data_IF_205344421981
#
_entry.id   IF_205344421981
#
_cell.length_a   1.000
_cell.length_b   1.000
_cell.length_c   1.000
_cell.angle_alpha   90.00
_cell.angle_beta   90.00
_cell.angle_gamma   90.00
#
_symmetry.space_group_name_H-M   'P 1'
#
loop_
_entity.id
_entity.type
_entity.pdbx_description
1 polymer ?
#
# COMPACT_ATOMS: atom_id res chain seq x y z
N UNK A 1 20.24 18.22 -58.84
CA UNK A 1 19.73 16.79 -58.53
C UNK A 1 18.97 16.90 -57.02
N UNK A 2 17.27 16.83 -57.36
CA UNK A 2 16.40 17.60 -56.55
C UNK A 2 15.93 16.33 -56.09
N UNK A 3 15.83 15.39 -54.59
CA UNK A 3 14.95 13.96 -54.24
C UNK A 3 13.81 14.95 -53.84
N UNK A 4 12.11 14.88 -53.92
CA UNK A 4 11.66 14.77 -52.76
C UNK A 4 11.45 13.60 -52.17
N UNK A 5 10.67 13.33 -51.41
CA UNK A 5 10.01 12.25 -50.31
C UNK A 5 8.72 12.15 -50.74
N UNK A 6 8.24 11.30 -51.22
CA UNK A 6 6.49 11.14 -51.03
C UNK A 6 6.26 11.11 -49.13
N UNK A 7 4.90 11.72 -49.51
CA UNK A 7 4.07 11.46 -48.28
C UNK A 7 2.80 10.84 -48.23
N UNK A 8 3.11 9.18 -47.38
CA UNK A 8 2.16 8.58 -47.61
C UNK A 8 1.17 8.56 -46.67
N UNK A 9 -0.16 8.82 -46.76
CA UNK A 9 -1.61 9.03 -46.02
C UNK A 9 -1.80 7.80 -45.45
N UNK A 10 -2.04 8.01 -44.39
CA UNK A 10 -2.45 6.75 -43.26
C UNK A 10 -4.29 7.04 -43.18
N UNK A 11 -4.98 6.56 -43.56
CA UNK A 11 -6.60 6.59 -43.46
C UNK A 11 -6.43 6.04 -41.76
N UNK A 12 -7.15 7.01 -41.50
CA UNK A 12 -7.72 6.98 -40.06
C UNK A 12 -9.27 5.99 -39.91
N UNK A 13 -9.50 5.13 -39.32
CA UNK A 13 -10.75 4.45 -38.89
C UNK A 13 -11.06 4.81 -37.66
N UNK A 14 -12.00 5.64 -38.22
CA UNK A 14 -12.81 6.08 -37.21
C UNK A 14 -14.19 5.09 -36.59
N UNK A 15 -13.90 4.80 -35.70
CA UNK A 15 -14.48 3.65 -34.80
C UNK A 15 -16.04 4.48 -33.92
N UNK A 16 -17.35 4.35 -34.91
CA UNK A 16 -18.56 4.72 -34.53
C UNK A 16 -18.70 4.30 -33.14
N UNK A 17 -18.90 5.54 -32.11
CA UNK A 17 -19.80 4.62 -30.40
C UNK A 17 -20.78 3.91 -31.38
N UNK A 18 -20.88 2.21 -30.88
CA UNK A 18 -22.22 1.66 -30.57
C UNK A 18 -23.20 2.75 -29.42
N UNK A 19 -23.99 3.01 -29.96
CA UNK A 19 -25.18 3.36 -29.02
C UNK A 19 -25.80 2.51 -28.03
N UNK A 20 -25.65 2.32 -26.82
CA UNK A 20 -25.94 1.81 -25.80
C UNK A 20 -27.86 2.12 -25.59
N UNK A 21 -28.47 1.60 -26.18
CA UNK A 21 -30.07 1.43 -25.83
C UNK A 21 -29.98 2.14 -24.35
N UNK A 22 -30.88 2.89 -23.81
CA UNK A 22 -31.14 3.15 -22.60
C UNK A 22 -32.68 2.34 -22.05
N UNK A 23 -32.15 1.20 -21.11
CA UNK A 23 -33.44 0.69 -20.75
C UNK A 23 -34.49 1.15 -19.80
N UNK A 24 -35.25 1.23 -20.01
CA UNK A 24 -36.38 2.09 -19.74
C UNK A 24 -36.61 1.83 -18.11
N UNK A 25 -36.18 3.16 -17.20
CA UNK A 25 -35.96 2.85 -16.08
C UNK A 25 -37.37 2.91 -15.46
N UNK A 26 -37.68 1.90 -14.83
CA UNK A 26 -39.15 1.34 -14.19
C UNK A 26 -39.75 3.12 -13.38
N UNK A 27 -40.58 3.49 -12.90
CA UNK A 27 -41.05 4.61 -12.39
C UNK A 27 -40.52 4.77 -11.00
N UNK A 28 -39.55 5.45 -10.58
CA UNK A 28 -39.52 5.01 -8.82
C UNK A 28 -40.20 5.44 -7.96
N UNK A 29 -40.75 4.60 -7.36
CA UNK A 29 -42.17 5.25 -6.00
C UNK A 29 -42.19 6.30 -5.36
N UNK A 30 -42.97 7.04 -5.26
CA UNK A 30 -43.07 8.08 -4.53
C UNK A 30 -42.93 7.94 -3.15
N UNK A 31 -41.97 8.52 -2.44
CA UNK A 31 -41.26 8.34 -1.44
C UNK A 31 -42.66 8.36 -0.40
N UNK A 32 -42.74 7.37 0.72
CA UNK A 32 -43.94 7.67 1.74
C UNK A 32 -43.56 8.91 2.63
N UNK A 33 -44.56 9.53 2.64
CA UNK A 33 -44.52 11.04 4.15
C UNK A 33 -45.09 10.44 4.74
N UNK A 34 -44.46 11.06 6.40
CA UNK A 34 -44.66 10.66 7.63
C UNK A 34 -45.73 11.52 7.62
N UNK A 35 -46.91 10.98 9.00
CA UNK A 35 -47.45 12.34 9.85
C UNK A 35 -47.47 13.64 9.48
N UNK A 36 -46.02 14.07 9.36
CA UNK A 36 -45.88 15.48 9.33
C UNK A 36 -45.76 15.92 8.49
N UNK A 37 -45.83 15.47 7.07
CA UNK A 37 -45.71 16.19 5.78
C UNK A 37 -44.22 15.80 5.60
N UNK A 38 -43.38 15.48 6.07
CA UNK A 38 -41.86 15.17 5.89
C UNK A 38 -41.43 13.45 5.26
N UNK A 39 -40.81 13.77 4.49
CA UNK A 39 -40.38 12.20 4.10
C UNK A 39 -39.82 11.37 5.19
N UNK A 40 -40.06 10.26 5.45
CA UNK A 40 -39.72 9.28 6.43
C UNK A 40 -38.00 9.13 5.96
N UNK A 41 -37.06 10.29 6.54
CA UNK A 41 -36.09 9.69 6.47
C UNK A 41 -35.78 7.80 7.26
N UNK A 42 -35.99 7.27 6.95
CA UNK A 42 -35.62 5.69 7.14
C UNK A 42 -34.09 5.80 7.44
N UNK A 43 -33.69 5.32 8.69
CA UNK A 43 -32.25 5.32 9.20
C UNK A 43 -31.34 4.38 8.51
N UNK A 44 -31.44 4.74 6.63
CA UNK A 44 -31.02 3.73 5.87
C UNK A 44 -29.43 3.03 6.24
N UNK A 45 -28.81 3.34 7.22
CA UNK A 45 -27.85 2.93 7.46
C UNK A 45 -27.34 2.16 8.61
N UNK A 46 -28.39 1.50 9.31
CA UNK A 46 -28.51 0.23 10.70
C UNK A 46 -28.37 -1.10 9.64
N UNK A 47 -27.26 -0.95 9.32
CA UNK A 47 -26.68 -2.79 8.64
C UNK A 47 -27.02 -3.21 9.71
N UNK A 48 -28.22 -4.31 9.98
CA UNK A 48 -28.11 -5.35 10.66
C UNK A 48 -27.79 -6.57 10.10
N UNK A 49 -27.00 -7.10 10.45
CA UNK A 49 -26.02 -8.03 9.88
C UNK A 49 -27.51 -9.42 10.30
N UNK A 50 -27.74 -10.21 9.00
CA UNK A 50 -27.97 -11.42 9.34
C UNK A 50 -27.92 -12.41 10.41
N UNK A 51 -28.78 -12.93 10.90
CA UNK A 51 -28.41 -13.73 11.79
C UNK A 51 -27.35 -14.62 11.55
N UNK A 52 -26.45 -15.05 12.68
CA UNK A 52 -25.02 -16.06 12.07
C UNK A 52 -25.63 -17.08 11.13
N UNK A 53 -26.87 -17.86 11.90
CA UNK A 53 -27.30 -19.17 11.07
C UNK A 53 -27.77 -19.27 9.96
N UNK A 54 -28.09 -18.27 9.01
CA UNK A 54 -28.78 -17.85 8.22
C UNK A 54 -27.70 -17.36 6.77
N UNK A 55 -26.83 -16.76 7.73
CA UNK A 55 -25.51 -16.23 6.60
C UNK A 55 -24.58 -17.54 6.65
N UNK A 56 -24.58 -18.82 7.36
CA UNK A 56 -23.99 -19.76 7.27
C UNK A 56 -25.30 -20.50 6.60
N UNK A 57 -26.20 -20.67 6.31
CA UNK A 57 -27.18 -21.42 5.80
C UNK A 57 -26.95 -20.72 3.93
N UNK A 58 -26.75 -19.30 4.10
CA UNK A 58 -26.55 -18.56 2.44
C UNK A 58 -25.57 -19.70 2.35
N UNK A 59 -24.34 -19.26 2.89
CA UNK A 59 -22.93 -19.48 2.81
C UNK A 59 -22.98 -21.47 2.47
N UNK A 60 -23.01 -21.77 2.53
CA UNK A 60 -23.59 -23.42 2.50
C UNK A 60 -24.35 -23.76 1.52
N UNK A 61 -25.85 -23.16 0.68
CA UNK A 61 -26.19 -23.04 -0.43
C UNK A 61 -25.39 -22.63 -1.77
N UNK A 62 -24.97 -21.76 -1.20
CA UNK A 62 -24.14 -21.02 -2.81
C UNK A 62 -22.28 -21.91 -2.78
N UNK A 63 -22.04 -22.67 -1.74
CA UNK A 63 -21.45 -23.79 -1.65
C UNK A 63 -21.64 -24.96 -2.49
N UNK A 64 -22.75 -25.22 -2.02
CA UNK A 64 -23.31 -26.33 -2.93
C UNK A 64 -23.80 -25.91 -4.31
N UNK A 65 -24.02 -24.69 -4.73
CA UNK A 65 -24.33 -24.47 -6.00
C UNK A 65 -23.35 -24.41 -7.18
N UNK A 66 -22.24 -23.97 -6.00
CA UNK A 66 -20.83 -23.78 -6.99
C UNK A 66 -20.22 -24.98 -7.18
N UNK A 67 -20.54 -26.41 -6.17
CA UNK A 67 -20.34 -27.51 -6.42
C UNK A 67 -21.24 -28.14 -7.73
N UNK A 68 -22.50 -27.96 -7.45
CA UNK A 68 -23.25 -28.31 -7.96
C UNK A 68 -23.59 -27.87 -9.57
N UNK A 69 -22.48 -26.83 -10.21
CA UNK A 69 -22.82 -25.70 -11.09
C UNK A 69 -22.08 -25.87 -12.28
N UNK A 70 -21.26 -27.27 -11.75
CA UNK A 70 -19.92 -28.04 -13.11
C UNK A 70 -19.32 -27.40 -13.87
N UNK A 71 -19.33 -25.75 -13.60
CA UNK A 71 -18.24 -25.42 -14.53
C UNK A 71 -17.01 -26.14 -14.12
N UNK A 72 -16.29 -26.63 -15.97
CA UNK A 72 -15.30 -27.16 -15.98
C UNK A 72 -14.30 -26.16 -15.60
N UNK A 73 -13.00 -26.34 -14.64
CA UNK A 73 -12.25 -26.00 -13.42
C UNK A 73 -12.04 -25.00 -14.86
N UNK A 74 -12.14 -23.42 -14.73
CA UNK A 74 -11.71 -22.39 -15.50
C UNK A 74 -10.55 -22.32 -15.25
N UNK A 75 -9.68 -22.73 -16.40
CA UNK A 75 -7.99 -22.74 -16.48
C UNK A 75 -7.42 -21.97 -15.92
N UNK A 76 -6.74 -22.32 -14.67
CA UNK A 76 -6.31 -21.43 -13.72
C UNK A 76 -5.62 -20.27 -14.57
N UNK A 77 -5.48 -19.36 -13.96
CA UNK A 77 -5.32 -18.11 -14.31
C UNK A 77 -3.34 -18.22 -14.42
N UNK A 78 -3.08 -17.77 -15.79
CA UNK A 78 -1.47 -17.77 -16.20
C UNK A 78 -1.12 -16.44 -15.65
N UNK A 79 0.51 -16.31 -15.43
CA UNK A 79 1.33 -15.22 -14.89
C UNK A 79 1.08 -14.16 -15.87
N UNK A 80 1.04 -14.61 -17.00
CA UNK A 80 0.29 -12.99 -18.57
C UNK A 80 -0.41 -12.79 -17.91
N UNK A 81 -1.67 -13.26 -16.89
CA UNK A 81 -2.83 -12.78 -17.12
C UNK A 81 -2.89 -11.91 -15.65
N UNK A 82 -2.27 -12.44 -14.48
CA UNK A 82 -2.38 -11.97 -13.06
C UNK A 82 -1.14 -11.74 -12.74
N UNK A 83 -0.02 -11.59 -13.04
CA UNK A 83 1.70 -11.42 -12.87
C UNK A 83 2.25 -12.47 -12.10
N UNK A 84 1.40 -12.87 -10.98
CA UNK A 84 1.49 -13.66 -9.81
C UNK A 84 0.39 -14.94 -10.06
N UNK A 85 0.19 -15.94 -10.97
CA UNK A 85 -0.58 -17.28 -10.87
C UNK A 85 -0.57 -18.10 -9.34
N UNK A 86 0.74 -18.14 -9.47
CA UNK A 86 1.06 -19.33 -7.97
C UNK A 86 0.27 -18.64 -6.16
N UNK A 87 -0.02 -17.11 -6.71
CA UNK A 87 -1.32 -17.11 -5.50
C UNK A 87 -2.62 -17.44 -5.51
N UNK A 88 -3.21 -17.35 -6.15
CA UNK A 88 -4.34 -17.52 -7.13
C UNK A 88 -5.12 -18.79 -6.18
N UNK A 89 -6.17 -18.77 -5.31
CA UNK A 89 -6.77 -19.67 -5.09
C UNK A 89 -5.47 -19.98 -3.49
N UNK A 90 -4.89 -19.26 -3.29
CA UNK A 90 -4.30 -19.64 -1.61
C UNK A 90 -4.84 -18.61 -0.36
N UNK A 91 -5.17 -19.10 0.70
CA UNK A 91 -4.82 -18.04 1.77
C UNK A 91 -4.34 -17.12 2.24
N UNK A 92 -4.91 -15.92 2.64
CA UNK A 92 -4.03 -14.64 3.03
C UNK A 92 -3.58 -14.93 4.60
N UNK A 93 -2.57 -15.38 4.95
CA UNK A 93 -1.95 -14.89 6.32
C UNK A 93 -1.69 -14.27 7.00
N UNK A 94 -1.96 -13.47 7.81
CA UNK A 94 -1.28 -12.20 9.05
C UNK A 94 0.05 -12.67 9.28
N UNK A 95 1.51 -11.85 9.20
CA UNK A 95 2.35 -12.38 9.44
C UNK A 95 3.46 -11.99 10.66
N UNK A 96 2.47 -10.32 11.03
CA UNK A 96 3.30 -9.39 11.54
C UNK A 96 2.74 -8.07 11.57
N UNK A 97 3.02 -7.25 12.57
CA UNK A 97 2.80 -5.72 12.56
C UNK A 97 4.28 -4.88 12.44
N UNK A 98 4.76 -4.32 11.92
CA UNK A 98 5.72 -3.11 12.44
C UNK A 98 5.30 -1.89 12.36
N UNK A 99 6.06 -0.92 13.14
CA UNK A 99 5.56 0.42 12.96
C UNK A 99 6.92 1.67 13.86
N UNK A 100 6.79 1.90 12.73
CA UNK A 100 7.85 3.11 12.81
C UNK A 100 7.18 4.81 13.72
N UNK A 101 8.13 4.81 14.51
CA UNK A 101 7.45 6.30 15.21
C UNK A 101 8.73 7.36 15.07
N UNK A 102 8.30 8.43 14.79
CA UNK A 102 9.13 9.98 14.52
C UNK A 102 8.21 10.99 15.00
N UNK A 103 8.87 11.72 15.94
CA UNK A 103 8.45 13.43 16.17
C UNK A 103 9.75 14.14 15.27
N UNK A 104 8.98 14.97 14.45
CA UNK A 104 9.61 16.35 14.46
C UNK A 104 9.23 17.76 15.42
N UNK A 105 10.00 18.59 16.38
CA UNK A 105 10.11 19.46 16.62
C UNK A 105 11.34 20.88 16.99
N UNK A 106 11.20 21.35 16.84
CA UNK A 106 12.41 22.43 17.18
C UNK A 106 13.69 21.69 18.20
N UNK A 107 12.85 20.64 19.36
CA UNK A 107 14.20 20.80 20.55
C UNK A 107 14.20 19.13 21.05
N UNK A 108 14.73 18.49 20.30
CA UNK A 108 15.18 17.27 20.69
C UNK A 108 15.64 16.37 21.70
N UNK A 109 16.17 17.24 22.86
CA UNK A 109 16.63 17.78 24.09
C UNK A 109 15.80 16.51 25.26
N UNK A 110 16.49 15.60 25.47
CA UNK A 110 15.42 14.59 26.50
C UNK A 110 15.01 15.72 27.86
N UNK A 111 13.91 16.04 27.85
CA UNK A 111 13.37 16.79 28.85
C UNK A 111 12.66 16.32 29.63
N UNK A 112 13.13 15.13 30.08
CA UNK A 112 12.90 14.18 31.28
C UNK A 112 11.24 13.25 30.94
N UNK A 113 11.09 13.18 29.67
CA UNK A 113 10.25 12.03 28.99
C UNK A 113 10.84 11.42 27.56
N UNK A 114 10.70 10.24 27.86
CA UNK A 114 11.57 9.89 26.38
C UNK A 114 11.22 10.04 24.94
N UNK A 115 11.59 11.35 25.15
CA UNK A 115 11.64 11.05 23.37
C UNK A 115 12.09 10.06 23.11
N UNK A 116 11.72 9.09 22.43
CA UNK A 116 13.12 7.73 22.07
C UNK A 116 13.57 8.42 20.72
N UNK A 117 14.75 7.69 20.72
CA UNK A 117 16.22 7.81 19.56
C UNK A 117 15.08 8.12 17.94
N UNK A 118 13.84 8.35 18.35
CA UNK A 118 13.29 9.02 16.96
C UNK A 118 12.44 9.92 17.05
N UNK A 119 13.41 11.24 17.26
CA UNK A 119 13.08 12.59 16.94
C UNK A 119 14.33 12.89 16.26
N UNK A 120 13.80 14.25 15.13
CA UNK A 120 14.72 15.09 14.62
C UNK A 120 14.16 16.85 14.83
N UNK A 121 14.95 17.50 14.76
CA UNK A 121 15.05 18.68 15.59
C UNK A 121 14.88 19.90 13.95
N UNK A 122 13.52 20.52 13.98
CA UNK A 122 13.46 21.28 12.34
C UNK A 122 14.58 22.32 12.97
N UNK A 123 15.02 22.63 11.64
CA UNK A 123 15.61 23.71 10.94
C UNK A 123 14.66 25.18 11.29
N UNK A 124 15.37 26.10 12.02
CA UNK A 124 13.85 27.11 12.22
C UNK A 124 13.66 27.98 10.47
N UNK A 125 12.15 27.66 10.48
CA UNK A 125 11.80 28.69 9.60
C UNK A 125 12.30 29.65 8.99
N UNK A 126 12.91 29.97 7.82
CA UNK A 126 11.79 28.91 6.69
C UNK A 126 12.65 28.12 6.53
N UNK A 127 13.98 27.37 6.96
CA UNK A 127 14.80 26.47 6.38
C UNK A 127 14.25 25.34 6.27
N UNK A 128 14.62 24.40 5.35
CA UNK A 128 14.21 22.91 5.12
C UNK A 128 14.97 22.16 6.27
N UNK A 129 14.17 20.91 6.50
CA UNK A 129 14.57 19.97 7.37
C UNK A 129 14.68 18.63 6.59
N UNK A 130 15.86 18.20 6.20
CA UNK A 130 15.60 16.80 5.60
C UNK A 130 16.25 15.78 6.71
N UNK A 131 15.34 14.42 6.61
CA UNK A 131 15.91 13.28 7.42
C UNK A 131 15.75 12.21 7.00
N UNK A 132 16.43 11.13 7.12
CA UNK A 132 17.03 10.00 6.89
C UNK A 132 17.45 9.11 7.83
N UNK A 133 16.21 8.39 8.77
CA UNK A 133 16.39 7.70 9.28
C UNK A 133 16.00 6.22 8.53
N UNK A 134 17.03 5.23 9.34
CA UNK A 134 16.90 3.94 9.35
C UNK A 134 16.76 3.27 10.46
N UNK A 135 16.21 1.77 10.66
CA UNK A 135 15.70 0.64 11.50
C UNK A 135 15.05 1.53 12.52
N UNK A 136 14.00 2.32 12.44
CA UNK A 136 12.72 2.61 13.51
C UNK A 136 12.44 1.56 14.25
N UNK A 137 12.28 0.50 13.20
CA UNK A 137 11.47 -0.59 13.40
C UNK A 137 11.97 -1.99 12.61
N UNK A 138 12.08 -2.76 13.60
CA UNK A 138 12.06 -4.59 12.77
C UNK A 138 11.58 -5.50 13.05
N UNK A 139 11.06 -6.37 11.77
CA UNK A 139 10.53 -7.90 12.11
C UNK A 139 11.19 -9.16 11.54
N UNK A 140 11.70 -10.21 11.98
CA UNK A 140 11.85 -11.06 11.21
C UNK A 140 10.69 -12.28 11.17
N UNK A 141 10.14 -12.52 10.20
CA UNK A 141 9.72 -13.67 9.43
C UNK A 141 10.27 -14.93 9.33
N UNK A 142 9.71 -15.50 10.02
CA UNK A 142 10.56 -16.89 10.07
C UNK A 142 10.19 -17.51 8.39
N UNK A 143 10.97 -18.80 8.30
CA UNK A 143 11.24 -19.32 6.74
C UNK A 143 9.79 -19.74 6.84
N UNK A 144 9.08 -20.00 5.40
CA UNK A 144 8.11 -20.46 5.40
C UNK A 144 6.71 -19.51 5.81
N UNK A 145 7.17 -18.42 6.25
CA UNK A 145 5.72 -17.77 6.73
C UNK A 145 4.33 -17.34 5.33
N UNK A 146 5.40 -17.08 4.12
CA UNK A 146 4.88 -16.83 3.06
C UNK A 146 5.18 -18.06 1.89
N UNK A 147 4.18 -18.10 0.89
CA UNK A 147 5.07 -19.61 -0.21
C UNK A 147 5.31 -18.52 -1.36
N UNK A 148 4.68 -17.95 -1.98
CA UNK A 148 4.76 -16.75 -3.16
C UNK A 148 5.19 -15.58 -3.23
N UNK A 149 4.38 -14.73 -2.12
CA UNK A 149 3.61 -13.32 -2.32
C UNK A 149 4.25 -12.73 -0.72
N UNK A 150 4.39 -11.74 -0.65
CA UNK A 150 4.38 -10.75 0.38
C UNK A 150 3.64 -9.76 0.15
N UNK A 151 3.02 -9.56 1.17
CA UNK A 151 2.26 -7.92 0.72
C UNK A 151 1.88 -7.35 2.07
N UNK A 152 2.22 -5.43 1.78
CA UNK A 152 2.09 -5.05 3.26
C UNK A 152 0.43 -4.30 2.95
N UNK A 153 0.18 -4.36 4.02
CA UNK A 153 -1.15 -2.97 4.68
C UNK A 153 -0.50 -2.05 5.89
N UNK A 154 0.06 -0.96 4.26
CA UNK A 154 0.79 0.06 5.64
C UNK A 154 -0.75 1.02 5.83
N UNK A 155 -0.67 1.78 7.35
CA UNK A 155 -1.65 3.19 7.47
C UNK A 155 -0.11 4.20 8.11
N UNK A 156 -0.73 4.93 7.75
CA UNK A 156 0.24 6.42 8.15
C UNK A 156 -0.85 6.81 9.37
N UNK A 157 -0.45 7.00 10.55
CA UNK A 157 -1.34 7.91 11.23
C UNK A 157 -0.21 9.35 11.48
N UNK A 158 -0.39 10.39 10.77
CA UNK A 158 0.64 11.79 10.85
C UNK A 158 -0.24 12.79 11.36
N UNK A 159 0.06 13.45 12.49
CA UNK A 159 -0.36 14.94 13.05
C UNK A 159 0.39 15.99 12.89
N UNK A 160 0.36 17.03 12.21
CA UNK A 160 1.31 18.11 12.27
C UNK A 160 0.68 19.12 12.49
N UNK A 161 1.48 20.22 12.87
CA UNK A 161 1.40 21.82 13.02
C UNK A 161 2.14 22.60 12.17
N UNK A 162 1.73 23.23 11.26
CA UNK A 162 2.45 24.31 10.46
C UNK A 162 1.97 26.04 10.59
N UNK A 163 2.89 26.69 10.42
CA UNK A 163 2.87 28.17 10.38
C UNK A 163 3.60 29.26 9.61
N UNK A 164 3.24 29.80 9.66
CA UNK A 164 4.43 30.72 8.29
C UNK A 164 4.14 32.10 9.48
N UNK A 165 5.53 32.03 10.02
CA UNK A 165 5.79 33.13 11.19
C UNK A 165 6.28 34.52 10.17
N UNK A 166 6.58 34.62 9.17
CA UNK A 166 7.47 35.21 8.42
C UNK A 166 6.53 36.26 7.75
N UNK A 167 7.01 37.07 7.17
CA UNK A 167 6.63 38.57 6.81
C UNK A 167 5.93 38.72 5.15
N UNK A 168 6.33 37.34 4.65
CA UNK A 168 6.26 37.05 3.42
C UNK A 168 5.22 36.28 3.09
N UNK A 169 4.52 35.67 2.18
CA UNK A 169 3.72 34.25 2.07
C UNK A 169 4.91 33.26 1.62
N UNK A 170 4.52 32.04 2.19
CA UNK A 170 6.07 30.81 1.86
C UNK A 170 5.38 29.44 1.77
N UNK A 171 5.82 28.97 0.84
CA UNK A 171 5.66 27.20 0.74
C UNK A 171 5.91 25.85 2.50
N UNK A 172 4.58 25.84 2.64
CA UNK A 172 4.83 24.92 3.48
C UNK A 172 4.65 23.47 3.29
N UNK A 173 6.13 22.78 3.35
CA UNK A 173 5.94 21.57 2.75
C UNK A 173 6.02 20.35 4.11
N UNK A 174 5.72 19.22 4.30
CA UNK A 174 5.95 17.93 4.60
C UNK A 174 5.81 16.94 3.87
N UNK A 175 6.70 16.01 3.68
CA UNK A 175 7.24 15.02 2.59
C UNK A 175 7.55 13.65 4.15
N UNK A 176 6.88 12.49 4.21
CA UNK A 176 7.56 11.39 4.89
C UNK A 176 7.25 10.12 3.62
N UNK A 177 8.38 9.56 3.92
CA UNK A 177 8.31 8.49 2.90
C UNK A 177 8.99 6.95 3.57
N UNK A 178 7.92 6.10 3.66
CA UNK A 178 8.43 4.68 4.47
C UNK A 178 9.89 4.34 3.75
N UNK A 179 11.03 3.43 3.60
CA UNK A 179 11.57 2.57 3.25
C UNK A 179 12.11 1.05 3.82
N UNK A 180 11.76 0.43 3.34
CA UNK A 180 12.00 -0.85 3.79
C UNK A 180 12.84 -1.59 3.50
N UNK A 181 14.35 -2.02 4.27
CA UNK A 181 14.98 -2.83 3.77
C UNK A 181 14.76 -4.20 4.18
N UNK A 182 14.93 -4.78 3.47
CA UNK A 182 14.43 -6.45 3.23
C UNK A 182 15.67 -6.97 3.34
N UNK A 183 15.76 -7.77 3.92
CA UNK A 183 17.34 -8.60 4.62
C UNK A 183 17.10 -10.10 4.01
N UNK A 184 17.74 -11.16 3.41
CA UNK A 184 17.90 -12.44 3.70
C UNK A 184 19.73 -12.79 3.35
N UNK A 185 19.63 -14.00 3.63
CA UNK A 185 20.56 -14.79 3.21
C UNK A 185 20.74 -14.92 1.62
N UNK A 186 19.92 -15.08 1.00
CA UNK A 186 19.46 -15.59 -0.45
C UNK A 186 20.65 -14.36 -1.25
N UNK A 187 19.93 -13.19 -1.10
CA UNK A 187 20.31 -12.07 -1.76
C UNK A 187 22.03 -12.33 -2.33
N UNK A 188 22.81 -12.68 -1.11
CA UNK A 188 23.95 -12.86 -1.51
C UNK A 188 24.53 -13.65 -2.68
N UNK A 189 23.73 -14.34 -3.07
CA UNK A 189 24.02 -15.47 -4.13
C UNK A 189 23.44 -14.63 -5.45
N UNK A 190 22.04 -13.61 -5.61
CA UNK A 190 22.29 -12.83 -6.40
C UNK A 190 23.01 -11.55 -6.73
N UNK A 191 23.45 -12.04 -8.43
CA UNK A 191 23.63 -10.78 -9.00
C UNK A 191 22.69 -9.78 -9.32
N UNK A 192 22.73 -8.15 -9.32
CA UNK A 192 21.97 -7.47 -9.68
C UNK A 192 22.32 -7.51 -10.93
N UNK A 193 21.02 -7.32 -11.70
CA UNK A 193 21.09 -7.40 -13.24
C UNK A 193 21.32 -5.82 -13.91
N UNK A 194 21.05 -5.31 -12.59
CA UNK A 194 20.68 -3.54 -13.11
C UNK A 194 22.64 -2.91 -12.96
N UNK A 195 23.33 -3.51 -12.04
CA UNK A 195 24.54 -2.76 -11.98
C UNK A 195 25.63 -4.01 -12.20
N UNK A 196 25.11 -5.46 -12.64
CA UNK A 196 26.29 -6.01 -12.68
C UNK A 196 27.12 -7.01 -11.27
N UNK A 197 26.85 -5.52 -10.29
CA UNK A 197 27.30 -6.58 -9.09
C UNK A 197 26.36 -7.57 -7.93
N UNK A 198 27.17 -8.45 -7.30
CA UNK A 198 26.23 -9.00 -6.27
C UNK A 198 24.96 -7.95 -5.36
N UNK A 199 24.08 -8.49 -4.76
CA UNK A 199 23.55 -7.86 -3.78
C UNK A 199 24.31 -8.03 -2.45
N UNK A 200 24.04 -6.62 -1.77
CA UNK A 200 24.50 -6.30 -0.50
C UNK A 200 24.15 -7.75 0.90
N UNK A 201 23.30 -8.36 0.75
CA UNK A 201 22.36 -9.29 1.26
C UNK A 201 20.73 -8.75 2.02
N UNK A 202 20.84 -7.53 0.77
CA UNK A 202 19.56 -7.05 1.15
C UNK A 202 19.41 -5.88 0.00
N UNK A 203 17.73 -5.80 -0.21
CA UNK A 203 17.58 -4.73 -0.91
C UNK A 203 16.44 -3.54 -0.18
N UNK A 204 16.09 -2.37 -1.22
CA UNK A 204 15.51 -1.62 -0.53
C UNK A 204 14.47 -1.13 -1.04
N UNK A 205 13.59 -0.55 -0.75
CA UNK A 205 12.07 -0.18 -1.21
C UNK A 205 11.56 0.47 -0.45
N UNK A 206 10.89 1.25 -1.23
CA UNK A 206 10.64 3.15 -1.02
C UNK A 206 8.86 2.96 -1.35
N UNK A 207 7.89 2.77 -0.28
CA UNK A 207 6.69 2.89 -0.45
C UNK A 207 6.63 4.16 -0.62
N UNK A 208 4.88 4.45 -0.80
CA UNK A 208 4.41 5.89 -1.49
C UNK A 208 4.37 6.59 -0.11
N UNK A 209 4.68 8.22 -0.06
CA UNK A 209 5.20 9.04 0.72
C UNK A 209 3.68 10.02 1.16
N UNK A 210 3.95 9.94 2.41
CA UNK A 210 2.38 11.11 2.63
C UNK A 210 3.21 12.75 2.26
N UNK A 211 2.60 13.12 1.39
CA UNK A 211 2.87 14.78 1.17
C UNK A 211 2.09 15.79 1.72
N UNK A 212 1.74 16.75 1.94
CA UNK A 212 1.17 17.88 2.15
C UNK A 212 1.86 18.88 1.55
N UNK A 213 1.46 19.40 1.05
CA UNK A 213 1.80 21.18 0.09
C UNK A 213 1.52 22.54 -0.08
N UNK A 214 1.19 23.32 0.89
CA UNK A 214 0.57 24.41 0.33
C UNK A 214 1.38 25.74 0.56
N UNK A 215 0.91 27.02 -0.16
CA UNK A 215 1.40 28.28 0.23
C UNK A 215 0.74 28.69 1.93
N UNK A 216 1.28 29.23 2.47
CA UNK A 216 1.08 29.87 3.82
C UNK A 216 0.97 31.28 4.23
N UNK A 217 0.34 31.92 4.51
CA UNK A 217 0.08 33.27 4.21
C UNK A 217 0.32 33.95 5.58
N UNK A 218 1.35 35.55 5.99
CA UNK A 218 1.91 35.63 7.00
C UNK A 218 1.17 35.87 7.32
N UNK A 219 1.15 34.60 9.68
CA UNK A 219 0.69 34.64 10.61
C UNK A 219 -0.53 33.42 9.94
N UNK A 220 -0.46 33.33 9.15
CA UNK A 220 -1.20 31.80 9.07
C UNK A 220 -0.80 30.38 9.63
N UNK A 221 -1.44 29.69 10.19
CA UNK A 221 -1.15 28.23 10.99
C UNK A 221 -2.43 27.27 9.69
N UNK A 222 -1.87 26.53 9.76
CA UNK A 222 -2.50 24.53 9.92
C UNK A 222 -2.18 23.74 10.85
N UNK A 223 -3.15 22.82 10.70
CA UNK A 223 -3.08 21.55 11.72
C UNK A 223 -3.95 20.52 11.00
N UNK A 224 -3.37 19.25 10.70
CA UNK A 224 -4.31 18.02 10.23
C UNK A 224 -3.91 16.68 10.75
N UNK A 225 -4.69 15.84 10.77
CA UNK A 225 -4.24 14.45 11.12
C UNK A 225 -4.83 13.80 10.15
N UNK A 226 -3.53 13.13 9.28
CA UNK A 226 -3.40 12.64 8.33
C UNK A 226 -4.06 11.23 8.37
N UNK A 227 -5.02 10.14 8.39
CA UNK A 227 -5.14 8.92 8.50
C UNK A 227 -5.64 8.11 7.84
N UNK A 228 -5.43 6.65 6.91
CA UNK A 228 -5.66 6.29 5.73
C UNK A 228 -4.74 5.06 5.90
N UNK A 229 -5.39 3.93 5.63
CA UNK A 229 -4.60 2.67 4.92
C UNK A 229 -4.37 2.36 2.98
N UNK A 230 -3.33 1.86 3.22
CA UNK A 230 -2.53 1.83 2.06
C UNK A 230 -2.46 -0.09 1.69
N UNK A 231 -2.73 -0.39 0.96
CA UNK A 231 -2.46 -2.05 0.59
C UNK A 231 -2.03 -2.08 -1.15
N UNK A 232 -0.88 -3.09 -0.70
CA UNK A 232 0.43 -3.58 -1.92
C UNK A 232 -0.63 -3.84 -3.09
N UNK A 233 -0.52 -3.38 -4.27
CA UNK A 233 -1.24 -3.62 -5.43
C UNK A 233 -0.82 -5.30 -6.04
N UNK A 234 0.42 -5.82 -6.09
CA UNK A 234 1.04 -6.72 -7.22
C UNK A 234 2.27 -7.44 -5.64
N UNK A 235 1.80 -7.30 -4.37
CA UNK A 235 2.93 -7.48 -3.09
C UNK A 235 3.76 -6.23 -3.35
N UNK A 236 4.09 -6.46 -2.21
CA UNK A 236 5.41 -6.22 -1.39
C UNK A 236 6.62 -6.81 -2.29
N UNK A 237 6.78 -8.07 -2.07
CA UNK A 237 7.65 -8.82 -3.28
C UNK A 237 7.08 -10.57 -3.80
N UNK A 238 7.02 -10.78 -4.37
CA UNK A 238 6.87 -12.23 -5.28
C UNK A 238 7.65 -12.93 -5.75
N UNK A 239 7.36 -13.87 -6.13
CA UNK A 239 8.91 -14.39 -6.56
C UNK A 239 8.73 -14.63 -7.98
N UNK A 240 7.99 -14.14 -8.59
CA UNK A 240 7.98 -13.74 -10.39
C UNK A 240 8.30 -12.21 -9.62
N UNK A 241 8.20 -11.69 -9.00
CA UNK A 241 9.16 -10.01 -9.28
C UNK A 241 10.57 -10.43 -8.62
N UNK A 242 10.97 -11.22 -7.81
CA UNK A 242 12.31 -11.74 -7.75
C UNK A 242 12.74 -12.15 -8.73
N UNK A 243 12.79 -12.90 -9.40
CA UNK A 243 12.87 -13.48 -11.26
C UNK A 243 12.92 -12.40 -12.03
N UNK A 244 11.78 -11.43 -11.84
CA UNK A 244 11.84 -10.85 -13.35
C UNK A 244 12.87 -9.69 -13.16
N UNK A 245 12.68 -9.26 -11.75
CA UNK A 245 13.11 -7.46 -11.37
C UNK A 245 14.87 -7.55 -10.46
N UNK A 246 14.60 -8.41 -10.50
CA UNK A 246 16.00 -8.93 -9.30
C UNK A 246 16.67 -10.03 -9.63
N UNK A 247 16.66 -10.61 -10.89
CA UNK A 247 17.67 -11.81 -11.43
C UNK A 247 17.71 -12.91 -11.17
N UNK A 248 16.83 -13.41 -9.60
CA UNK A 248 16.51 -14.65 -9.29
C UNK A 248 16.79 -15.78 -10.11
N UNK A 249 16.80 -16.92 -9.94
CA UNK A 249 16.52 -17.98 -10.46
C UNK A 249 15.70 -18.60 -9.65
N UNK A 250 14.51 -19.72 -10.56
CA UNK A 250 13.65 -20.45 -9.81
C UNK A 250 13.95 -20.80 -8.60
N UNK A 251 15.17 -21.25 -8.35
CA UNK A 251 15.16 -22.50 -7.20
C UNK A 251 15.66 -21.13 -6.00
N UNK A 252 16.75 -19.87 -6.27
CA UNK A 252 16.61 -18.93 -5.31
C UNK A 252 15.44 -17.96 -4.75
N UNK A 253 14.31 -18.07 -5.70
CA UNK A 253 13.19 -17.17 -5.27
C UNK A 253 12.41 -18.48 -4.58
N UNK A 254 12.52 -19.35 -4.71
CA UNK A 254 12.03 -20.51 -3.57
C UNK A 254 12.22 -20.38 -2.55
N UNK A 255 14.03 -20.52 -2.46
CA UNK A 255 15.05 -20.58 -0.95
C UNK A 255 14.88 -19.54 0.16
N UNK A 256 14.63 -17.96 -0.82
CA UNK A 256 13.97 -16.82 -0.45
C UNK A 256 12.64 -16.97 0.50
N UNK A 257 11.45 -17.46 0.26
CA UNK A 257 10.63 -17.68 1.09
C UNK A 257 10.64 -18.76 1.99
N UNK A 258 11.59 -19.94 1.82
CA UNK A 258 11.82 -20.82 2.79
C UNK A 258 13.07 -20.41 3.80
N UNK A 259 13.38 -19.54 3.77
CA UNK A 259 14.95 -18.72 5.19
C UNK A 259 13.94 -17.54 5.51
N UNK A 260 14.40 -17.49 6.65
CA UNK A 260 14.19 -15.89 7.50
C UNK A 260 14.26 -14.91 6.23
N UNK A 261 13.50 -13.78 6.86
CA UNK A 261 13.58 -12.20 6.16
C UNK A 261 13.15 -11.58 6.90
N UNK A 262 14.17 -11.06 7.26
CA UNK A 262 14.21 -9.66 8.04
C UNK A 262 13.70 -8.24 7.24
N UNK A 263 12.49 -7.71 8.42
CA UNK A 263 12.24 -6.23 7.25
C UNK A 263 12.62 -5.45 8.64
N UNK A 264 13.46 -4.23 7.98
CA UNK A 264 13.56 -2.84 9.01
C UNK A 264 12.64 -1.82 8.08
N UNK A 265 12.05 -1.16 8.74
CA UNK A 265 11.49 -0.20 8.35
C UNK A 265 12.37 1.21 8.53
N UNK A 266 12.30 2.14 7.92
CA UNK A 266 13.34 3.58 7.95
C UNK A 266 12.08 4.82 7.57
N UNK A 267 11.97 5.88 7.90
CA UNK A 267 11.47 6.81 7.24
C UNK A 267 12.68 7.93 6.73
N UNK A 268 12.26 8.92 5.56
CA UNK A 268 13.08 9.60 5.01
C UNK A 268 12.25 10.72 4.55
N UNK A 269 12.87 12.10 4.30
CA UNK A 269 11.72 13.37 4.12
C UNK A 269 11.61 14.41 4.08
N UNK A 270 11.48 15.39 4.24
CA UNK A 270 11.39 16.76 4.36
C UNK A 270 9.94 17.82 4.64
N UNK A 271 10.77 18.89 5.57
CA UNK A 271 9.78 19.58 6.17
C UNK A 271 10.37 20.81 6.13
N UNK A 272 9.01 21.77 6.20
CA UNK A 272 9.69 23.42 5.96
C UNK A 272 8.42 24.35 6.01
N UNK A 273 8.42 25.01 7.58
CA UNK A 273 7.52 25.34 8.08
C UNK A 273 6.26 24.69 8.75
N UNK A 274 6.83 23.43 9.39
CA UNK A 274 6.37 22.58 10.27
C UNK A 274 6.84 23.31 11.79
N UNK A 275 6.26 23.36 12.87
CA UNK A 275 6.52 23.47 13.87
C UNK A 275 6.58 22.53 15.25
N UNK A 276 5.42 21.35 14.81
CA UNK A 276 5.68 20.41 15.28
C UNK A 276 5.05 19.01 14.20
N UNK A 277 5.69 17.89 14.24
CA UNK A 277 4.89 16.45 14.22
C UNK A 277 4.88 15.32 14.70
N UNK A 278 3.83 14.80 15.02
CA UNK A 278 3.91 13.32 15.35
C UNK A 278 3.53 12.35 14.27
N UNK A 279 4.47 11.51 14.09
CA UNK A 279 4.62 10.44 12.32
C UNK A 279 4.26 8.69 13.15
N UNK A 280 3.56 8.21 12.76
CA UNK A 280 3.59 6.82 12.85
C UNK A 280 3.00 6.15 11.63
N UNK A 281 4.01 5.43 11.48
CA UNK A 281 3.58 4.22 10.16
C UNK A 281 3.48 2.94 10.75
N UNK A 282 2.15 2.60 10.90
CA UNK A 282 1.75 1.32 10.93
C UNK A 282 1.80 0.32 9.83
N UNK A 283 2.12 -0.77 10.08
CA UNK A 283 2.82 -1.83 8.77
C UNK A 283 2.71 -3.41 8.82
N UNK A 284 1.49 -3.80 8.27
CA UNK A 284 0.78 -5.11 8.62
C UNK A 284 1.19 -5.78 7.18
N UNK A 285 1.77 -6.87 7.90
CA UNK A 285 2.76 -7.69 6.87
C UNK A 285 1.26 -9.35 6.27
N UNK A 286 1.59 -9.13 4.87
CA UNK A 286 0.25 -10.74 5.16
C UNK A 286 1.01 -11.40 3.63
N UNK A 287 0.89 -12.83 4.08
CA UNK A 287 1.73 -13.53 3.18
C UNK A 287 0.40 -14.69 2.45
N UNK A 288 0.59 -15.46 1.14
CA UNK A 288 0.18 -16.45 0.79
C UNK A 288 0.34 -17.65 1.95
N UNK A 289 -0.71 -18.43 2.45
CA UNK A 289 -0.06 -19.82 3.26
C UNK A 289 0.69 -21.02 2.17
N UNK A 290 1.31 -21.21 2.77
CA UNK A 290 2.45 -22.54 2.49
C UNK A 290 1.14 -24.07 2.65
N UNK A 291 0.85 -24.28 1.85
CA UNK A 291 0.22 -25.30 1.63
C UNK A 291 0.56 -26.30 2.73
N UNK A 292 -0.04 -26.43 3.85
CA UNK A 292 0.35 -27.30 5.28
C UNK A 292 -0.11 -28.35 4.30
N UNK A 293 0.95 -29.60 3.89
CA UNK A 293 0.22 -30.86 3.68
C UNK A 293 -0.39 -31.20 4.83
N UNK A 294 -2.20 -31.66 5.09
CA UNK A 294 -2.41 -31.99 6.15
C UNK A 294 -1.42 -33.07 6.77
N UNK A 295 -1.03 -32.93 8.71
CA UNK A 295 -0.68 -34.38 9.04
C UNK A 295 -1.52 -35.51 8.55
N UNK A 296 -0.50 -36.04 7.69
CA UNK A 296 -1.43 -37.81 7.72
C UNK A 296 -1.58 -37.95 9.11
N UNK A 297 -3.17 -38.87 8.14
CA UNK A 297 -3.74 -39.36 9.45
C UNK A 297 -3.34 -40.47 10.30
#
# INVERSE_FOLDING_TARGET
MSRTPLFTALFALVALPLAQAATPRAPTPAPALGPDGLPVVREADQFVSPPIADALRAGRIAALAELAGGNAPTAAPTAAQVGDAGAFGKDVRWLGLLSANLVLTADCTPGGQPIGGNCVSLAPAPNTTTFVLSDLASITLPGRSSETVLCHWQTPVIQYWAANNGAYPDSFNLRVTPVYTIESDVFAEVTDPSTGLPYPGYIQLGLTAVGRNRTLQPGEFESELVNGARVCIGGLLSRDSLMGSYGFTKAQARRFFRRPITIRMGLQGSARLVEDAVINIGTRFTGDATTVEAPAP
#
